data_IF_720373455221
#
_entry.id   IF_720373455221
#
_cell.length_a   1.000
_cell.length_b   1.000
_cell.length_c   1.000
_cell.angle_alpha   90.00
_cell.angle_beta   90.00
_cell.angle_gamma   90.00
#
_symmetry.space_group_name_H-M   'P 1'
#
loop_
_entity.id
_entity.type
_entity.pdbx_description
1 polymer ?
#
# COMPACT_ATOMS: atom_id res chain seq x y z
N UNK A 1 -23.94 -19.46 28.99
CA UNK A 1 -22.99 -19.75 27.80
C UNK A 1 -23.61 -18.83 26.88
N UNK A 2 -22.89 -17.20 26.62
CA UNK A 2 -23.10 -16.09 25.92
C UNK A 2 -22.27 -16.51 24.76
N UNK A 3 -22.41 -16.35 23.63
CA UNK A 3 -21.63 -16.34 22.52
C UNK A 3 -21.72 -15.16 21.91
N UNK A 4 -20.64 -14.42 22.22
CA UNK A 4 -20.22 -12.32 21.74
C UNK A 4 -19.68 -13.38 20.29
N UNK A 5 -20.19 -13.58 19.19
CA UNK A 5 -19.66 -13.43 17.86
C UNK A 5 -20.14 -11.91 17.22
N UNK A 6 -19.41 -10.96 17.72
CA UNK A 6 -19.48 -10.05 16.79
C UNK A 6 -18.03 -8.94 16.93
N UNK A 7 -17.51 -8.28 15.90
CA UNK A 7 -16.78 -6.96 15.65
C UNK A 7 -15.68 -7.50 16.34
N UNK A 8 -14.41 -8.02 15.99
CA UNK A 8 -12.95 -7.36 15.99
C UNK A 8 -13.20 -5.98 15.09
N UNK A 9 -12.88 -4.92 15.90
CA UNK A 9 -12.55 -3.51 14.71
C UNK A 9 -11.87 -3.51 13.97
N UNK A 10 -12.05 -3.89 12.56
CA UNK A 10 -11.31 -3.68 10.99
C UNK A 10 -11.06 -2.49 11.08
N UNK A 11 -11.15 -1.23 12.00
CA UNK A 11 -10.29 0.16 11.97
C UNK A 11 -9.06 0.78 12.52
N UNK A 12 -8.21 -0.30 11.60
CA UNK A 12 -6.78 0.20 12.65
C UNK A 12 -5.48 0.35 11.31
N UNK A 13 -6.31 0.15 10.16
CA UNK A 13 -5.11 -0.03 8.71
C UNK A 13 -5.24 1.35 8.18
N UNK A 14 -3.54 1.20 7.81
CA UNK A 14 -3.05 2.64 7.91
C UNK A 14 -4.05 3.35 6.47
N UNK A 15 -4.27 4.07 6.68
CA UNK A 15 -4.91 4.82 5.33
C UNK A 15 -5.06 4.40 4.40
N UNK A 16 -6.24 4.41 3.64
CA UNK A 16 -6.14 3.98 1.80
C UNK A 16 -5.50 4.69 1.17
N UNK A 17 -4.99 5.70 1.36
CA UNK A 17 -4.08 6.63 0.97
C UNK A 17 -2.56 5.92 0.27
N UNK A 18 -2.10 4.90 1.42
CA UNK A 18 -0.68 4.66 1.42
C UNK A 18 -1.03 3.41 0.07
N UNK A 19 -2.08 2.65 -0.10
CA UNK A 19 -2.17 1.78 -1.21
C UNK A 19 -2.79 2.12 -2.36
N UNK A 20 -3.40 3.37 -2.19
CA UNK A 20 -3.43 3.97 -3.82
C UNK A 20 -2.34 4.34 -4.32
N UNK A 21 -1.51 5.10 -3.70
CA UNK A 21 -0.29 5.50 -3.78
C UNK A 21 0.77 4.58 -4.37
N UNK A 22 0.91 3.34 -3.19
CA UNK A 22 1.36 2.21 -3.70
C UNK A 22 1.18 1.79 -5.37
N UNK A 23 -0.21 1.20 -5.51
CA UNK A 23 -0.79 0.91 -7.00
C UNK A 23 -0.26 2.27 -7.95
N UNK A 24 -0.50 3.08 -7.76
CA UNK A 24 -0.13 4.58 -9.03
C UNK A 24 1.42 4.27 -9.01
N UNK A 25 2.26 4.25 -8.04
CA UNK A 25 3.68 3.68 -8.00
C UNK A 25 3.92 2.47 -9.49
N UNK A 26 3.29 1.29 -8.45
CA UNK A 26 3.41 0.46 -9.37
C UNK A 26 2.64 0.78 -11.06
N UNK A 27 2.08 1.43 -11.57
CA UNK A 27 1.19 1.61 -12.56
C UNK A 27 2.48 2.51 -13.51
N UNK A 28 3.27 3.36 -12.71
CA UNK A 28 4.05 4.12 -13.38
C UNK A 28 5.27 3.63 -13.76
N UNK A 29 5.70 2.68 -12.89
CA UNK A 29 6.65 1.75 -12.97
C UNK A 29 6.20 1.16 -13.86
N UNK A 30 5.53 -0.01 -13.96
CA UNK A 30 5.51 -0.69 -15.09
C UNK A 30 5.70 0.31 -16.99
N UNK A 31 4.40 0.93 -16.33
CA UNK A 31 4.34 2.05 -17.83
C UNK A 31 5.70 2.60 -18.36
N UNK A 32 6.34 3.29 -17.29
CA UNK A 32 7.89 3.91 -17.68
C UNK A 32 9.10 2.90 -18.09
N UNK A 33 9.17 1.63 -17.64
CA UNK A 33 10.11 0.82 -17.19
C UNK A 33 11.40 1.45 -16.41
N UNK A 34 10.81 2.80 -15.58
CA UNK A 34 11.74 3.09 -14.80
C UNK A 34 11.99 2.19 -12.85
N UNK A 35 13.19 2.10 -12.60
CA UNK A 35 13.07 1.50 -11.38
C UNK A 35 12.67 2.64 -10.24
N UNK A 36 12.07 1.50 -9.23
CA UNK A 36 11.37 2.14 -7.67
C UNK A 36 12.35 3.20 -7.46
N UNK A 37 13.80 3.46 -7.21
CA UNK A 37 14.53 4.91 -7.31
C UNK A 37 14.40 6.05 -7.96
N UNK A 38 13.89 5.70 -8.71
CA UNK A 38 13.56 7.14 -9.93
C UNK A 38 11.87 7.13 -9.82
N UNK A 39 10.68 6.86 -8.95
CA UNK A 39 9.98 7.10 -9.02
C UNK A 39 9.67 9.04 -8.30
N UNK A 40 8.72 9.48 -8.59
CA UNK A 40 8.57 10.48 -8.83
C UNK A 40 8.09 10.93 -7.08
N UNK A 41 8.32 12.02 -6.02
CA UNK A 41 8.52 11.99 -4.72
C UNK A 41 6.98 12.24 -4.40
N UNK A 42 5.69 12.60 -5.40
CA UNK A 42 4.31 12.73 -5.67
C UNK A 42 3.83 11.31 -4.99
N UNK A 43 4.36 10.10 -5.15
CA UNK A 43 3.81 8.72 -4.95
C UNK A 43 3.81 8.39 -3.36
N UNK A 44 4.76 9.51 -2.82
CA UNK A 44 5.08 8.80 -1.53
C UNK A 44 5.71 7.98 -0.70
N UNK A 45 6.20 7.49 0.16
CA UNK A 45 6.75 6.11 0.25
C UNK A 45 6.29 5.04 0.12
N UNK A 46 6.03 4.97 -1.38
CA UNK A 46 5.58 3.40 -2.21
C UNK A 46 6.46 2.41 -1.73
N UNK A 47 7.59 2.91 -2.51
CA UNK A 47 8.18 1.66 -2.18
C UNK A 47 8.76 0.65 -1.36
N UNK A 48 8.87 1.20 0.52
CA UNK A 48 8.51 0.15 1.91
C UNK A 48 7.56 -0.86 1.48
N UNK A 49 6.22 -0.30 1.26
CA UNK A 49 5.28 -0.70 1.02
C UNK A 49 5.08 -2.44 0.31
N UNK A 50 5.71 -1.94 -1.20
CA UNK A 50 5.79 -2.96 -1.80
C UNK A 50 6.64 -3.85 -1.55
N UNK A 51 8.05 -3.46 -0.92
CA UNK A 51 9.29 -4.55 -0.58
C UNK A 51 8.55 -4.99 0.56
N UNK A 52 8.09 -4.76 1.70
CA UNK A 52 6.74 -5.04 2.75
C UNK A 52 5.95 -5.97 2.27
N UNK A 53 5.70 -6.29 0.63
CA UNK A 53 4.47 -6.84 0.70
C UNK A 53 4.84 -8.05 -0.46
N UNK A 54 6.10 -7.91 -0.95
CA UNK A 54 6.38 -8.76 -1.99
C UNK A 54 7.53 -9.19 -2.16
N UNK A 55 8.57 -8.73 -1.16
CA UNK A 55 9.51 -9.71 -0.54
C UNK A 55 9.48 -11.31 -0.42
#
# INVERSE_FOLDING_TARGET
>A
MARDRTSSRQGGGRRRAGDRETLAAIIFVASSGCTWRQLPPVFGPAWPTVYGRFA
#
